data_IF_376471669163
#
_entry.id   IF_376471669163
#
_cell.length_a   1.000
_cell.length_b   1.000
_cell.length_c   1.000
_cell.angle_alpha   90.00
_cell.angle_beta   90.00
_cell.angle_gamma   90.00
#
_symmetry.space_group_name_H-M   'P 1'
#
loop_
_entity.id
_entity.type
_entity.pdbx_description
1 polymer ?
#
# COMPACT_ATOMS: atom_id res chain seq x y z
N UNK A 1 2.56 0.62 -11.42
CA UNK A 1 1.78 1.38 -10.48
C UNK A 1 1.36 2.93 -11.01
N UNK A 2 0.05 2.69 -11.12
CA UNK A 2 0.07 4.38 -11.04
C UNK A 2 -0.43 4.91 -9.80
N UNK A 3 -0.57 6.46 -10.03
CA UNK A 3 -0.99 7.51 -8.73
C UNK A 3 -1.72 8.30 -9.16
N UNK A 4 -3.06 8.29 -9.49
CA UNK A 4 -4.01 9.58 -9.46
C UNK A 4 -4.51 10.03 -8.03
N UNK A 5 -4.97 11.01 -7.44
CA UNK A 5 -5.88 11.73 -6.65
C UNK A 5 -5.45 10.98 -5.38
N UNK A 6 -4.71 10.90 -5.10
CA UNK A 6 -4.57 10.21 -3.81
C UNK A 6 -4.77 8.43 -3.86
N UNK A 7 -5.68 8.01 -4.86
CA UNK A 7 -5.41 6.56 -5.14
C UNK A 7 -4.30 5.76 -5.61
N UNK A 8 -3.84 4.55 -5.41
CA UNK A 8 -2.62 4.28 -5.54
C UNK A 8 -2.65 2.77 -6.01
N UNK A 9 -2.56 1.83 -7.43
CA UNK A 9 -2.80 0.80 -7.59
C UNK A 9 -1.10 0.01 -7.84
N UNK A 10 -1.64 -0.93 -6.57
CA UNK A 10 -0.26 -1.93 -6.37
C UNK A 10 -0.40 -2.90 -7.00
N UNK A 11 0.56 -3.73 -7.57
CA UNK A 11 0.53 -5.12 -8.10
C UNK A 11 1.10 -5.87 -6.56
N UNK A 12 0.47 -6.76 -6.29
CA UNK A 12 1.10 -7.64 -5.12
C UNK A 12 1.66 -8.61 -5.21
N UNK A 13 3.19 -8.99 -5.05
CA UNK A 13 3.73 -10.27 -5.22
C UNK A 13 3.12 -11.26 -4.69
N UNK A 14 1.93 -11.22 -3.77
CA UNK A 14 1.44 -12.64 -3.57
C UNK A 14 -0.08 -12.22 -3.26
N UNK A 15 -0.84 -13.24 -3.58
CA UNK A 15 -2.41 -13.18 -3.31
C UNK A 15 -2.49 -12.81 -1.99
N UNK A 16 -3.65 -11.87 -1.59
CA UNK A 16 -4.13 -11.53 0.19
C UNK A 16 -5.32 -11.40 0.12
N UNK A 17 -6.35 -11.72 1.37
CA UNK A 17 -7.12 -11.60 1.17
C UNK A 17 -7.55 -10.49 2.36
N UNK A 18 -8.05 -9.32 1.62
CA UNK A 18 -8.67 -8.09 2.07
C UNK A 18 -9.97 -8.00 1.68
N UNK A 19 -10.78 -7.00 2.59
CA UNK A 19 -11.85 -6.53 2.93
C UNK A 19 -11.76 -5.01 1.78
N UNK A 20 -12.97 -4.74 1.35
CA UNK A 20 -13.37 -3.27 0.92
C UNK A 20 -13.21 -2.83 2.43
N UNK A 21 -12.81 -1.30 2.24
CA UNK A 21 -12.68 -0.44 3.59
C UNK A 21 -11.79 -0.89 4.52
N UNK A 22 -11.11 -1.92 4.54
CA UNK A 22 -10.01 -2.30 5.54
C UNK A 22 -8.43 -1.56 5.18
N UNK A 23 -8.36 -0.97 6.38
CA UNK A 23 -6.99 0.00 6.67
C UNK A 23 -5.80 -0.82 6.59
N UNK A 24 -4.88 -0.79 5.64
CA UNK A 24 -3.54 -0.88 5.48
C UNK A 24 -2.04 0.12 5.46
N UNK A 25 -0.92 -0.62 5.95
CA UNK A 25 -0.15 0.53 6.11
C UNK A 25 0.97 0.08 5.10
N UNK A 26 1.13 1.42 4.59
CA UNK A 26 2.55 1.56 3.40
C UNK A 26 3.66 1.93 4.01
N UNK A 27 4.70 0.48 3.66
CA UNK A 27 6.12 1.02 4.32
C UNK A 27 6.78 1.37 2.75
N UNK A 28 7.90 1.78 2.84
CA UNK A 28 9.27 1.82 1.69
C UNK A 28 10.41 1.72 2.43
N UNK A 29 10.91 0.90 1.32
CA UNK A 29 12.77 0.74 1.95
C UNK A 29 13.71 1.71 1.57
N UNK A 30 13.87 1.94 2.29
CA UNK A 30 14.78 3.21 1.94
C UNK A 30 16.46 3.52 3.00
N UNK A 31 17.05 3.48 1.90
CA UNK A 31 18.36 2.86 2.27
C UNK A 31 18.79 1.77 3.20
N UNK A 32 18.19 0.89 2.87
CA UNK A 32 18.24 -0.59 3.24
C UNK A 32 17.31 -0.79 4.39
N UNK A 33 16.49 0.26 5.07
CA UNK A 33 15.60 0.37 6.45
C UNK A 33 14.03 0.36 5.58
N UNK A 34 13.37 -0.80 5.97
CA UNK A 34 11.69 -0.35 5.99
C UNK A 34 11.54 0.59 6.64
N UNK A 35 10.62 1.78 6.20
CA UNK A 35 10.08 2.70 7.09
C UNK A 35 8.71 2.85 6.89
N UNK A 36 7.70 2.85 7.83
CA UNK A 36 6.24 3.60 7.74
C UNK A 36 6.10 4.33 7.04
N UNK A 37 5.60 4.75 5.46
CA UNK A 37 5.56 6.15 5.10
C UNK A 37 4.10 6.84 5.61
N UNK A 38 2.74 6.01 5.42
CA UNK A 38 1.62 6.16 6.10
C UNK A 38 0.79 4.98 6.08
N UNK A 39 -0.64 5.27 5.62
CA UNK A 39 -1.40 4.14 5.40
C UNK A 39 -2.73 4.84 4.34
N UNK A 40 -3.26 3.80 4.06
CA UNK A 40 -4.01 4.05 3.21
C UNK A 40 -5.86 3.01 3.36
N UNK A 41 -7.01 3.00 2.48
CA UNK A 41 -8.23 1.90 2.32
C UNK A 41 -8.01 1.37 1.07
N UNK A 42 -8.25 -0.02 1.81
CA UNK A 42 -8.44 -1.30 0.87
C UNK A 42 -10.11 -0.28 -0.18
N UNK A 43 -9.58 0.22 -1.39
CA UNK A 43 -10.88 0.42 -2.52
C UNK A 43 -10.51 -0.68 -3.74
#
# INVERSE_FOLDING_TARGET
>A
SSVRGGVVEINLRRPVCAEEGQRVAVSRMVSGRWRLIGWGIVK
#
